data_IF_672717701442
#
_entry.id   IF_672717701442
#
_cell.length_a   1.000
_cell.length_b   1.000
_cell.length_c   1.000
_cell.angle_alpha   90.00
_cell.angle_beta   90.00
_cell.angle_gamma   90.00
#
_symmetry.space_group_name_H-M   'P 1'
#
loop_
_entity.id
_entity.type
_entity.pdbx_description
1 polymer ?
#
# COMPACT_ATOMS: atom_id res chain seq x y z
N UNK A 1 12.17 -3.11 -0.50
CA UNK A 1 12.75 -1.85 0.82
C UNK A 1 13.30 -2.33 2.26
N UNK A 2 12.75 -3.14 2.49
CA UNK A 2 13.03 -3.87 3.71
C UNK A 2 14.21 -4.92 3.37
N UNK A 3 14.33 -5.76 2.43
CA UNK A 3 15.91 -6.46 1.95
C UNK A 3 16.66 -5.82 1.66
N UNK A 4 16.50 -4.51 0.75
CA UNK A 4 18.09 -3.75 -0.05
C UNK A 4 18.54 -3.46 1.16
N UNK A 5 17.69 -2.52 2.40
CA UNK A 5 17.95 -1.69 3.75
C UNK A 5 19.16 -3.08 4.25
N UNK A 6 18.32 -4.11 4.83
CA UNK A 6 19.11 -5.27 5.54
C UNK A 6 20.48 -5.71 4.85
N UNK A 7 21.00 -5.31 3.75
CA UNK A 7 21.57 -5.84 2.59
C UNK A 7 22.70 -4.68 2.42
N UNK A 8 22.48 -3.24 2.61
CA UNK A 8 23.24 -1.81 2.74
C UNK A 8 23.84 -1.67 4.14
N UNK A 9 23.31 -2.21 4.79
CA UNK A 9 23.63 -2.63 6.61
C UNK A 9 24.50 -3.41 6.86
N UNK A 10 24.76 -4.10 5.68
CA UNK A 10 26.12 -5.16 5.56
C UNK A 10 25.61 -6.79 6.33
N UNK A 11 23.95 -6.77 6.73
CA UNK A 11 23.63 -8.18 6.58
C UNK A 11 23.40 -8.75 5.44
N UNK A 12 24.52 -10.08 5.05
CA UNK A 12 24.18 -11.11 4.04
C UNK A 12 23.36 -12.37 4.44
N UNK A 13 23.23 -13.26 3.41
CA UNK A 13 22.52 -14.30 3.92
C UNK A 13 21.07 -14.10 4.36
N UNK A 14 20.44 -13.36 4.38
CA UNK A 14 18.55 -12.94 4.23
C UNK A 14 17.49 -13.07 3.09
N UNK A 15 17.02 -14.00 3.29
CA UNK A 15 15.92 -13.61 2.45
C UNK A 15 14.60 -12.78 3.02
N UNK A 16 13.85 -12.06 2.14
CA UNK A 16 12.79 -11.60 2.94
C UNK A 16 11.32 -12.07 1.80
N UNK A 17 10.44 -11.94 2.40
CA UNK A 17 9.05 -12.21 1.66
C UNK A 17 8.05 -10.88 2.12
N UNK A 18 7.69 -10.42 0.89
CA UNK A 18 6.31 -9.49 1.46
C UNK A 18 5.39 -10.23 1.93
N UNK A 19 4.66 -9.93 3.43
CA UNK A 19 3.69 -10.70 3.89
C UNK A 19 2.18 -9.83 3.50
N UNK A 20 2.04 -8.56 2.88
CA UNK A 20 0.99 -7.77 2.52
C UNK A 20 1.28 -6.38 3.19
N UNK A 21 0.50 -5.33 3.52
CA UNK A 21 0.47 -4.28 3.82
C UNK A 21 1.93 -3.37 3.71
N UNK A 22 2.68 -3.39 5.19
CA UNK A 22 3.66 -2.69 5.45
C UNK A 22 4.82 -3.62 6.21
N UNK A 23 4.49 -5.15 6.00
CA UNK A 23 5.28 -6.22 6.81
C UNK A 23 5.85 -7.36 5.91
N UNK A 24 7.34 -7.29 6.29
CA UNK A 24 8.38 -7.90 5.47
C UNK A 24 8.77 -9.20 6.09
N UNK A 25 8.69 -10.58 5.88
CA UNK A 25 9.29 -11.67 6.82
C UNK A 25 11.04 -11.31 6.62
N UNK A 26 11.81 -11.74 7.12
CA UNK A 26 13.35 -11.76 7.01
C UNK A 26 13.36 -13.33 7.82
N UNK A 27 14.10 -14.21 6.79
CA UNK A 27 14.15 -15.08 7.30
C UNK A 27 15.70 -15.49 7.00
N UNK A 28 16.86 -15.80 8.04
CA UNK A 28 17.82 -15.57 8.33
C UNK A 28 18.60 -17.15 8.29
N UNK A 29 19.94 -17.13 7.74
CA UNK A 29 20.72 -18.24 7.86
C UNK A 29 21.14 -19.01 9.76
N UNK A 30 21.19 -18.00 10.42
CA UNK A 30 20.68 -17.83 11.87
C UNK A 30 20.43 -17.52 12.81
N UNK A 31 20.51 -18.02 14.24
CA UNK A 31 19.61 -17.44 15.03
C UNK A 31 20.97 -16.30 15.59
N UNK A 32 21.97 -16.72 15.53
CA UNK A 32 23.13 -14.73 15.73
C UNK A 32 22.50 -14.11 14.71
N UNK A 33 22.04 -14.34 13.54
CA UNK A 33 21.96 -12.95 12.35
C UNK A 33 21.54 -12.45 12.49
N UNK A 34 20.10 -13.18 13.34
CA UNK A 34 18.68 -12.17 13.65
C UNK A 34 19.05 -11.46 15.09
N UNK A 35 19.63 -12.17 16.12
CA UNK A 35 19.54 -11.50 16.84
C UNK A 35 20.44 -10.24 17.05
N UNK A 36 21.07 -10.10 16.24
CA UNK A 36 22.13 -8.86 15.68
C UNK A 36 21.43 -8.13 15.02
N UNK A 37 20.21 -8.19 14.03
CA UNK A 37 19.23 -7.79 13.34
C UNK A 37 18.55 -6.43 14.30
N UNK A 38 17.69 -6.96 15.16
CA UNK A 38 17.03 -6.08 15.76
C UNK A 38 17.98 -5.11 16.72
N UNK A 39 18.56 -5.47 17.66
CA UNK A 39 19.78 -4.54 17.93
C UNK A 39 20.32 -2.85 16.89
N UNK A 40 20.29 -3.23 15.94
CA UNK A 40 20.68 -2.54 14.73
C UNK A 40 20.49 -1.06 14.70
N UNK A 41 20.92 0.12 14.68
CA UNK A 41 20.45 1.25 14.56
C UNK A 41 19.66 1.33 13.35
N UNK A 42 21.01 1.38 12.19
CA UNK A 42 20.96 1.34 10.85
C UNK A 42 19.19 0.74 10.68
N UNK A 43 18.82 -0.30 11.17
CA UNK A 43 17.83 -0.89 10.94
C UNK A 43 15.85 -0.15 11.95
N UNK A 44 16.73 0.08 13.30
CA UNK A 44 15.85 0.49 13.41
C UNK A 44 15.43 2.44 13.44
N UNK A 45 15.85 2.54 12.51
CA UNK A 45 15.75 3.60 11.71
C UNK A 45 14.51 3.74 10.76
N UNK A 46 14.35 2.41 10.30
CA UNK A 46 13.89 1.99 9.21
C UNK A 46 12.25 1.38 9.44
N UNK A 47 12.26 0.47 10.69
CA UNK A 47 11.49 -0.06 11.00
C UNK A 47 10.79 0.78 11.73
N UNK A 48 9.36 0.85 11.90
CA UNK A 48 8.61 1.29 13.05
C UNK A 48 8.23 0.22 13.96
N UNK A 49 8.74 -0.87 14.03
CA UNK A 49 8.42 -2.01 14.62
C UNK A 49 9.40 -3.36 13.85
N UNK A 50 9.84 -4.21 14.94
CA UNK A 50 10.70 -5.63 14.76
C UNK A 50 9.80 -6.21 15.78
N UNK A 51 9.10 -7.46 15.15
CA UNK A 51 8.82 -8.89 16.35
C UNK A 51 9.65 -10.37 15.48
N UNK A 52 9.68 -10.71 16.54
CA UNK A 52 9.91 -12.26 16.11
C UNK A 52 8.49 -12.72 15.31
N UNK A 53 9.06 -14.28 14.48
CA UNK A 53 7.51 -14.92 14.10
C UNK A 53 6.90 -15.02 15.45
N UNK A 54 5.56 -15.13 15.02
CA UNK A 54 4.52 -15.50 15.84
C UNK A 54 3.20 -16.17 15.40
N UNK A 55 3.18 -17.66 16.00
CA UNK A 55 2.24 -18.13 15.42
C UNK A 55 0.60 -17.15 15.02
N UNK A 56 0.73 -16.46 15.92
CA UNK A 56 -0.81 -15.34 16.12
C UNK A 56 -0.30 -14.56 15.36
N UNK A 57 0.50 -14.33 14.45
CA UNK A 57 0.41 -12.88 13.76
C UNK A 57 -0.21 -13.36 12.59
N UNK A 58 -1.18 -11.87 12.44
CA UNK A 58 -2.24 -12.11 11.50
C UNK A 58 -2.02 -10.20 11.16
N UNK A 59 -1.94 -10.13 9.53
CA UNK A 59 -2.03 -8.93 8.88
C UNK A 59 -2.98 -8.29 8.66
N UNK A 60 -3.79 -7.20 9.32
CA UNK A 60 -5.00 -6.98 9.24
C UNK A 60 -4.83 -5.74 8.51
N UNK A 61 -4.00 -4.95 7.94
CA UNK A 61 -4.08 -4.19 6.72
C UNK A 61 -3.31 -4.43 5.84
N UNK A 62 -4.22 -3.72 4.40
CA UNK A 62 -3.61 -4.30 2.98
C UNK A 62 -3.44 -2.69 2.07
N UNK A 63 -2.52 -2.82 1.35
CA UNK A 63 -2.72 -1.67 0.34
C UNK A 63 -3.22 -2.33 -0.86
N UNK A 64 -4.39 -1.46 -1.34
CA UNK A 64 -5.32 -1.82 -2.32
C UNK A 64 -4.96 -0.34 -3.28
N UNK A 65 -4.83 -0.83 -4.44
CA UNK A 65 -5.04 0.71 -6.01
C UNK A 65 -6.48 0.44 -5.87
N UNK A 66 -7.38 1.51 -6.18
CA UNK A 66 -8.87 1.72 -6.46
C UNK A 66 -9.01 2.64 -7.95
N UNK A 67 -9.10 2.56 -8.59
CA UNK A 67 -9.73 3.06 -9.92
C UNK A 67 -11.35 3.45 -9.77
N UNK A 68 -11.50 4.97 -9.26
CA UNK A 68 -12.28 5.40 -9.24
C UNK A 68 -12.93 6.29 -10.71
N UNK A 69 -13.90 5.74 -11.19
CA UNK A 69 -14.63 6.29 -12.60
C UNK A 69 -15.87 6.80 -12.44
N UNK A 70 -15.96 7.86 -13.00
CA UNK A 70 -16.74 8.49 -13.53
C UNK A 70 -17.26 9.98 -12.36
N UNK A 71 -15.87 10.14 -11.47
CA UNK A 71 -16.54 11.54 -10.64
C UNK A 71 -16.65 12.79 -11.48
N UNK A 72 -17.75 13.68 -10.90
CA UNK A 72 -17.74 15.14 -11.81
C UNK A 72 -16.57 15.48 -12.04
N UNK A 73 -16.60 16.38 -12.92
CA UNK A 73 -15.31 17.31 -13.25
C UNK A 73 -15.28 18.31 -12.05
N UNK A 74 -16.85 18.67 -11.54
CA UNK A 74 -16.77 19.80 -10.33
C UNK A 74 -16.64 19.08 -9.54
N UNK A 75 -16.57 18.37 -8.83
CA UNK A 75 -15.74 17.46 -8.02
C UNK A 75 -14.51 16.68 -7.85
N UNK A 76 -13.34 16.89 -8.63
CA UNK A 76 -12.64 16.56 -9.01
C UNK A 76 -11.78 16.84 -8.19
N UNK A 77 -11.38 16.89 -7.22
CA UNK A 77 -10.37 17.51 -6.15
C UNK A 77 -9.80 16.39 -5.46
N UNK A 78 -8.83 17.05 -4.46
CA UNK A 78 -7.66 16.06 -3.47
C UNK A 78 -9.17 15.67 -2.19
N UNK A 79 -9.72 16.42 -1.77
CA UNK A 79 -10.85 16.49 -0.92
C UNK A 79 -11.58 15.58 -1.01
N UNK A 80 -12.54 15.17 -2.16
CA UNK A 80 -13.77 14.95 -2.86
C UNK A 80 -13.03 12.83 -3.03
N UNK A 81 -11.54 13.06 -3.56
CA UNK A 81 -10.76 11.94 -3.62
C UNK A 81 -10.98 11.16 -2.02
N UNK A 82 -10.28 12.20 -1.16
CA UNK A 82 -10.05 11.83 0.17
C UNK A 82 -11.29 11.36 0.74
N UNK A 83 -12.55 11.74 0.48
CA UNK A 83 -13.96 11.44 0.95
C UNK A 83 -14.02 10.11 0.33
N UNK A 84 -13.89 9.93 -1.03
CA UNK A 84 -14.56 8.51 -1.69
C UNK A 84 -13.69 7.36 -0.95
N UNK A 85 -12.34 7.89 -0.69
CA UNK A 85 -11.14 6.39 -0.30
C UNK A 85 -11.56 6.36 1.09
N UNK A 86 -12.28 7.19 2.09
CA UNK A 86 -12.86 6.94 3.40
C UNK A 86 -13.42 6.23 3.31
N UNK A 87 -14.99 5.22 2.49
CA UNK A 87 -15.21 4.32 2.10
C UNK A 87 -14.75 2.94 2.25
N UNK A 88 -13.80 2.90 1.97
CA UNK A 88 -12.63 1.71 2.79
C UNK A 88 -11.30 1.93 3.16
N UNK A 89 -11.02 3.40 3.78
CA UNK A 89 -10.02 2.84 4.06
C UNK A 89 -9.11 4.65 4.31
N UNK A 90 -8.05 4.55 4.37
CA UNK A 90 -7.29 5.64 4.43
C UNK A 90 -6.81 5.77 3.14
N UNK A 91 -6.40 7.04 2.86
CA UNK A 91 -5.94 7.60 1.10
C UNK A 91 -4.56 7.87 1.92
N UNK A 92 -3.43 6.90 0.85
CA UNK A 92 -2.46 6.86 0.98
C UNK A 92 -1.10 7.82 -0.40
N UNK A 93 -2.37 7.26 -1.25
CA UNK A 93 -1.41 8.51 -2.37
C UNK A 93 -3.15 8.15 -4.05
N UNK A 94 -2.31 9.48 -4.27
CA UNK A 94 -3.49 9.58 -5.43
C UNK A 94 -2.92 9.89 -6.53
N UNK A 95 -2.91 9.13 -7.95
CA UNK A 95 -2.34 8.87 -8.67
C UNK A 95 -2.75 9.84 -9.77
N UNK A 96 -2.23 11.24 -9.97
CA UNK A 96 -2.77 12.61 -10.97
C UNK A 96 -1.77 12.42 -11.81
N UNK A 97 -0.59 11.70 -11.93
CA UNK A 97 0.30 11.85 -13.35
C UNK A 97 0.19 11.78 -14.61
N UNK A 98 -1.37 11.66 -14.71
CA UNK A 98 -2.01 11.56 -15.74
C UNK A 98 -3.21 12.82 -15.92
N UNK A 99 -2.23 14.27 -16.24
CA UNK A 99 -3.35 15.32 -16.50
C UNK A 99 -4.31 14.92 -17.09
N UNK A 100 -4.33 14.65 -18.26
CA UNK A 100 -5.14 14.24 -19.87
C UNK A 100 -6.99 13.40 -18.98
N UNK A 101 -6.28 12.22 -17.85
CA UNK A 101 -7.52 11.90 -17.94
C UNK A 101 -8.12 12.51 -16.65
N UNK A 102 -9.30 13.15 -16.79
CA UNK A 102 -10.40 13.07 -15.55
C UNK A 102 -11.55 12.46 -15.97
N UNK A 103 -11.38 11.17 -16.18
CA UNK A 103 -12.46 10.09 -16.33
C UNK A 103 -12.10 9.16 -14.84
N UNK A 104 -10.96 8.88 -14.95
CA UNK A 104 -10.59 7.72 -13.79
C UNK A 104 -9.40 8.24 -13.10
N UNK A 105 -9.30 8.14 -11.94
CA UNK A 105 -8.79 8.51 -10.81
C UNK A 105 -8.37 7.26 -9.85
N UNK A 106 -6.84 6.94 -9.69
CA UNK A 106 -6.03 5.69 -9.35
C UNK A 106 -6.05 6.06 -7.77
N UNK A 107 -6.73 5.63 -6.50
CA UNK A 107 -6.15 5.75 -5.49
C UNK A 107 -5.17 4.25 -4.62
N UNK A 108 -4.33 4.98 -4.07
CA UNK A 108 -3.70 4.06 -3.04
C UNK A 108 -4.57 4.07 -2.01
N UNK A 109 -5.15 2.96 -1.26
CA UNK A 109 -5.86 2.80 0.27
C UNK A 109 -5.09 2.18 0.53
N UNK A 110 -5.12 2.17 2.31
CA UNK A 110 -4.82 1.27 3.42
C UNK A 110 -5.95 0.84 3.56
N UNK A 111 -6.41 0.08 3.75
CA UNK A 111 -7.98 -0.75 4.13
C UNK A 111 -7.20 -1.87 4.90
N UNK A 112 -8.68 -2.29 6.09
CA UNK A 112 -8.80 -3.56 6.62
C UNK A 112 -9.75 -4.43 6.18
N UNK A 113 -10.60 -4.09 4.98
CA UNK A 113 -11.19 -5.01 3.96
C UNK A 113 -10.80 -5.76 3.65
N UNK A 114 -10.91 -7.15 3.61
CA UNK A 114 -10.17 -8.44 2.70
C UNK A 114 -10.59 -8.98 2.24
N UNK A 115 -12.40 -8.62 1.36
CA UNK A 115 -12.60 -8.79 -0.06
C UNK A 115 -12.45 -7.90 -1.04
N UNK A 116 -12.61 -8.42 -2.15
CA UNK A 116 -12.12 -7.28 -3.60
C UNK A 116 -13.28 -6.46 -3.06
N UNK A 117 -12.74 -4.56 -3.16
CA UNK A 117 -13.46 -3.91 -3.46
C UNK A 117 -13.95 -3.79 -5.02
N UNK A 118 -15.14 -3.76 -5.10
CA UNK A 118 -15.90 -3.76 -6.04
C UNK A 118 -17.55 -2.47 -5.62
N UNK A 119 -17.77 -1.54 -6.15
CA UNK A 119 -18.57 -0.65 -5.40
C UNK A 119 -19.26 0.58 -6.96
N UNK A 120 -20.62 0.75 -6.66
CA UNK A 120 -21.40 1.80 -7.29
C UNK A 120 -21.74 2.80 -6.30
N UNK A 121 -21.44 3.74 -6.24
CA UNK A 121 -22.51 4.73 -5.36
C UNK A 121 -22.77 6.10 -6.08
N UNK A 122 -23.56 7.12 -5.77
CA UNK A 122 -24.14 8.30 -5.69
C UNK A 122 -23.34 9.20 -5.47
N UNK A 123 -22.85 10.14 -6.25
CA UNK A 123 -22.11 11.49 -5.66
C UNK A 123 -23.29 12.70 -6.11
N UNK A 124 -23.68 14.19 -5.05
CA UNK A 124 -24.99 14.69 -5.17
C UNK A 124 -23.98 15.75 -4.78
N UNK A 125 -24.35 16.47 -6.35
CA UNK A 125 -23.52 18.10 -6.19
C UNK A 125 -24.61 19.45 -7.32
N UNK A 126 -24.90 19.84 -6.25
CA UNK A 126 -25.75 21.04 -6.49
C UNK A 126 -27.34 20.67 -6.76
N UNK A 127 -27.96 19.33 -6.23
CA UNK A 127 -28.89 18.44 -6.62
C UNK A 127 -28.92 17.99 -7.99
N UNK A 128 -27.64 17.75 -8.63
CA UNK A 128 -27.44 16.93 -9.81
C UNK A 128 -26.94 15.58 -9.15
N UNK A 129 -27.21 14.24 -9.44
CA UNK A 129 -26.88 12.80 -9.04
C UNK A 129 -25.79 12.28 -9.98
N UNK A 130 -24.47 11.97 -10.07
CA UNK A 130 -23.79 10.84 -11.14
C UNK A 130 -23.48 9.61 -10.02
N UNK A 131 -23.43 9.05 -11.09
CA UNK A 131 -23.09 7.40 -10.59
C UNK A 131 -21.49 7.13 -10.54
N UNK A 132 -21.23 7.02 -9.42
CA UNK A 132 -19.57 7.25 -9.50
C UNK A 132 -18.86 5.44 -9.42
N UNK A 133 -18.31 4.50 -10.07
CA UNK A 133 -17.54 3.20 -9.83
C UNK A 133 -16.51 3.12 -9.51
N UNK A 134 -16.13 2.37 -8.74
CA UNK A 134 -15.13 1.98 -8.08
C UNK A 134 -14.57 0.63 -7.90
N UNK A 135 -13.65 0.43 -8.18
CA UNK A 135 -12.62 -1.11 -7.93
C UNK A 135 -11.24 -1.49 -8.01
N UNK A 136 -11.20 -2.52 -7.11
CA UNK A 136 -9.80 -2.73 -7.14
C UNK A 136 -8.81 -3.42 -7.75
N UNK A 137 -7.82 -2.71 -8.40
CA UNK A 137 -6.70 -3.65 -9.39
C UNK A 137 -6.15 -4.66 -8.71
N UNK A 138 -6.69 -5.59 -9.16
CA UNK A 138 -6.19 -6.86 -8.99
C UNK A 138 -5.06 -7.14 -9.82
N UNK A 139 -4.23 -7.82 -9.19
CA UNK A 139 -2.75 -8.56 -9.63
C UNK A 139 -1.54 -7.43 -9.27
N UNK A 140 -1.89 -6.59 -8.67
CA UNK A 140 -0.95 -5.64 -8.31
C UNK A 140 0.00 -6.15 -7.08
N UNK A 141 1.08 -6.17 -7.64
CA UNK A 141 2.26 -6.87 -6.73
C UNK A 141 3.03 -5.11 -6.45
N UNK A 142 3.81 -4.83 -5.01
CA UNK A 142 4.26 -3.53 -5.13
C UNK A 142 5.78 -3.97 -5.10
N UNK A 143 6.11 -3.26 -6.52
CA UNK A 143 7.42 -3.40 -6.86
C UNK A 143 8.61 -2.56 -5.86
N UNK A 144 8.95 -3.66 -5.12
CA UNK A 144 10.39 -2.92 -4.30
C UNK A 144 11.08 -2.34 -4.94
N UNK A 145 11.40 -2.57 -6.02
CA UNK A 145 12.34 -2.28 -6.70
C UNK A 145 13.18 -3.72 -7.11
N UNK A 146 13.85 -4.32 -7.90
CA UNK A 146 15.20 -4.71 -8.49
C UNK A 146 15.87 -3.23 -9.00
N UNK A 147 16.69 -3.20 -8.83
CA UNK A 147 17.09 -1.93 -10.20
C UNK A 147 17.83 -2.72 -11.32
N UNK A 148 16.84 -2.47 -12.53
CA UNK A 148 16.54 -2.56 -13.97
C UNK A 148 17.29 -1.37 -14.10
N UNK A 149 18.11 -0.85 -13.36
CA UNK A 149 19.20 0.39 -14.23
C UNK A 149 20.57 -0.24 -14.11
N UNK A 150 21.52 -0.27 -15.40
CA UNK A 150 22.66 -0.16 -15.73
C UNK A 150 24.13 0.66 -14.55
#
# INVERSE_FOLDING_TARGET
MGHKKALREGFKGIKSSNLGGFWVLFEFDSFQSCEKFQPHDGINLWFSCLQQWDINFVISNRFVWIDVEGTPLQAWSLPTFNKIASKWGELVYMDDSNVTNKYSMRLCVKTKIQHLITESFKVILGGKVSVVRAKEVIGWVPDFGENKYV
#
